data_IF_246130373357
#
_entry.id   IF_246130373357
#
_cell.length_a   1.000
_cell.length_b   1.000
_cell.length_c   1.000
_cell.angle_alpha   90.00
_cell.angle_beta   90.00
_cell.angle_gamma   90.00
#
_symmetry.space_group_name_H-M   'P 1'
#
loop_
_entity.id
_entity.type
_entity.pdbx_description
1 polymer ?
#
# COMPACT_ATOMS: atom_id res chain seq x y z
N UNK A 1 30.53 7.64 7.38
CA UNK A 1 30.09 9.51 8.31
C UNK A 1 29.27 8.78 8.91
N UNK A 2 29.54 9.10 10.67
CA UNK A 2 28.11 8.64 11.53
C UNK A 2 27.40 10.41 11.34
N UNK A 3 26.13 10.26 10.85
CA UNK A 3 25.66 11.75 10.72
C UNK A 3 25.15 11.60 12.39
N UNK A 4 25.40 12.27 13.28
CA UNK A 4 25.00 12.18 14.48
C UNK A 4 23.35 13.08 14.10
N UNK A 5 22.65 12.73 14.37
CA UNK A 5 21.56 12.82 14.10
C UNK A 5 20.84 14.08 15.01
N UNK A 6 20.21 14.83 15.29
CA UNK A 6 19.96 16.04 16.08
C UNK A 6 18.50 15.09 16.80
N UNK A 7 18.80 14.34 17.95
CA UNK A 7 17.39 13.71 18.80
C UNK A 7 15.88 14.71 18.91
N UNK A 8 15.90 15.81 18.43
CA UNK A 8 14.69 16.25 18.38
C UNK A 8 14.48 16.87 16.92
N UNK A 9 15.41 16.96 15.76
CA UNK A 9 15.18 16.49 14.47
C UNK A 9 14.49 15.19 14.64
N UNK A 10 14.80 14.36 14.80
CA UNK A 10 14.59 12.96 14.86
C UNK A 10 12.92 12.44 15.05
N UNK A 11 13.15 13.33 16.18
CA UNK A 11 11.56 13.22 16.50
C UNK A 11 10.43 13.68 16.35
N UNK A 12 10.87 15.20 15.64
CA UNK A 12 10.07 15.38 14.34
C UNK A 12 9.55 15.23 13.57
N UNK A 13 10.63 14.77 12.49
CA UNK A 13 10.69 13.99 11.43
C UNK A 13 9.53 12.55 11.91
N UNK A 14 10.31 11.85 12.66
CA UNK A 14 9.21 10.53 13.30
C UNK A 14 7.70 10.67 13.38
N UNK A 15 7.22 11.43 13.91
CA UNK A 15 6.14 11.91 14.34
C UNK A 15 5.73 12.69 13.27
N UNK A 16 6.05 13.33 12.20
CA UNK A 16 5.88 13.86 11.16
C UNK A 16 5.62 12.40 10.38
N UNK A 17 6.06 12.00 10.01
CA UNK A 17 5.98 10.32 8.87
C UNK A 17 5.03 9.67 9.62
N UNK A 18 4.60 9.56 11.06
CA UNK A 18 3.85 8.49 11.93
C UNK A 18 2.14 9.09 11.62
N UNK A 19 2.24 10.44 11.75
CA UNK A 19 1.13 11.25 11.61
C UNK A 19 0.32 11.67 9.85
N UNK A 20 1.58 11.49 9.33
CA UNK A 20 0.69 11.41 7.91
C UNK A 20 0.26 10.20 7.67
N UNK A 21 1.14 9.13 7.72
CA UNK A 21 0.46 7.67 7.60
C UNK A 21 -0.66 7.38 8.22
N UNK A 22 -1.19 7.97 9.50
CA UNK A 22 -2.43 7.60 10.39
C UNK A 22 -3.28 8.96 9.74
N UNK A 23 -3.16 10.10 8.95
CA UNK A 23 -3.65 10.85 8.11
C UNK A 23 -4.23 10.63 6.62
N UNK A 24 -3.61 9.48 6.29
CA UNK A 24 -4.13 8.82 4.98
C UNK A 24 -4.84 7.96 5.32
N UNK A 25 -5.37 7.33 6.47
CA UNK A 25 -6.04 6.29 7.43
C UNK A 25 -7.50 6.97 7.24
N UNK A 26 -7.16 8.27 7.98
CA UNK A 26 -8.61 9.22 8.23
C UNK A 26 -9.13 9.01 6.82
N UNK A 27 -8.62 9.49 5.81
CA UNK A 27 -8.84 10.25 4.33
C UNK A 27 -9.72 9.27 3.79
N UNK A 28 -8.99 7.89 3.84
CA UNK A 28 -9.74 7.17 2.88
C UNK A 28 -10.50 6.85 3.59
N UNK A 29 -10.77 6.32 5.26
CA UNK A 29 -12.10 6.55 5.97
C UNK A 29 -13.45 7.23 5.52
N UNK A 30 -12.84 8.37 5.46
CA UNK A 30 -13.92 9.73 5.65
C UNK A 30 -14.80 9.13 4.00
N UNK A 31 -13.80 9.25 3.34
CA UNK A 31 -13.75 9.27 1.30
C UNK A 31 -14.18 7.75 1.28
N UNK A 32 -14.55 6.81 1.67
CA UNK A 32 -14.54 5.56 1.08
C UNK A 32 -16.37 5.59 1.07
N UNK A 33 -17.07 4.88 0.11
CA UNK A 33 -18.28 5.01 -0.04
C UNK A 33 -18.57 3.29 0.98
N UNK A 34 -17.33 2.11 0.77
CA UNK A 34 -17.48 0.75 1.14
C UNK A 34 -17.75 0.79 2.41
N UNK A 35 -18.46 -0.21 2.99
CA UNK A 35 -18.89 -0.46 4.47
C UNK A 35 -17.86 -0.68 5.30
N UNK A 36 -17.13 -1.72 4.07
CA UNK A 36 -15.70 -2.40 4.46
C UNK A 36 -14.73 -2.11 5.19
N UNK A 37 -14.57 -0.77 4.37
CA UNK A 37 -13.42 0.80 4.64
C UNK A 37 -14.22 1.20 5.79
N UNK A 38 -15.09 2.07 5.60
CA UNK A 38 -15.60 3.04 6.52
C UNK A 38 -15.74 2.41 7.79
N UNK A 39 -16.70 1.56 7.73
CA UNK A 39 -17.05 0.99 9.23
C UNK A 39 -16.06 0.15 9.73
N UNK A 40 -15.85 -1.32 8.74
CA UNK A 40 -15.40 -2.17 9.64
C UNK A 40 -13.51 -2.20 9.42
N UNK A 41 -13.07 -0.79 9.18
CA UNK A 41 -11.32 -0.60 9.15
C UNK A 41 -10.62 -1.46 8.45
N UNK A 42 -10.97 -2.47 7.61
CA UNK A 42 -10.03 -3.22 6.67
C UNK A 42 -9.38 -2.51 5.87
N UNK A 43 -8.65 -2.15 5.92
CA UNK A 43 -7.49 -1.60 5.21
C UNK A 43 -6.35 -0.82 6.01
N UNK A 44 -5.01 -0.24 5.42
CA UNK A 44 -3.69 -0.27 6.32
C UNK A 44 -3.29 0.97 4.85
N UNK A 45 -2.37 1.92 5.77
CA UNK A 45 -1.69 2.81 4.98
C UNK A 45 -0.56 2.68 5.51
N UNK A 46 0.60 3.11 4.96
CA UNK A 46 2.42 2.88 5.24
C UNK A 46 3.07 4.02 4.06
N UNK A 47 3.86 4.81 4.98
CA UNK A 47 4.64 5.09 4.25
C UNK A 47 6.65 4.28 3.98
N UNK A 48 6.88 4.26 2.95
CA UNK A 48 8.60 3.60 2.47
C UNK A 48 9.24 4.32 1.93
N UNK A 49 10.94 3.65 2.09
CA UNK A 49 11.67 4.34 1.33
C UNK A 49 12.06 4.22 -0.02
N UNK A 50 12.90 4.77 -0.46
CA UNK A 50 13.34 4.37 -1.84
C UNK A 50 13.00 3.09 -2.42
N UNK A 51 13.41 2.32 -1.64
CA UNK A 51 13.51 0.62 -1.71
C UNK A 51 12.66 0.06 -1.24
N UNK A 52 11.69 0.20 -0.73
CA UNK A 52 9.72 -0.30 -0.35
C UNK A 52 10.52 -0.84 1.22
N UNK A 53 11.12 -0.18 1.74
CA UNK A 53 11.32 -0.68 3.48
C UNK A 53 10.56 0.68 4.01
N UNK A 54 9.49 -0.36 4.95
CA UNK A 54 8.71 0.51 5.76
C UNK A 54 8.87 1.67 6.89
N UNK A 55 8.79 2.89 7.06
CA UNK A 55 9.42 3.80 7.93
C UNK A 55 8.06 4.12 8.30
N UNK A 56 6.89 4.51 8.35
CA UNK A 56 5.69 4.76 9.26
C UNK A 56 4.63 3.84 8.75
N UNK A 57 3.35 3.75 9.82
CA UNK A 57 2.09 2.89 9.28
C UNK A 57 1.46 3.55 10.02
N UNK A 58 0.10 3.34 9.62
CA UNK A 58 -1.35 3.50 10.52
C UNK A 58 -1.52 2.20 11.91
N UNK A 59 -1.92 2.89 12.71
CA UNK A 59 -2.63 1.78 13.65
C UNK A 59 -3.33 0.92 12.97
N UNK A 60 -3.15 -0.37 12.29
CA UNK A 60 -3.66 -1.08 11.60
C UNK A 60 -3.42 -2.39 11.10
N UNK A 61 -3.85 -3.52 10.26
CA UNK A 61 -3.90 -4.69 10.83
C UNK A 61 -2.72 -5.61 10.38
N UNK A 62 -1.97 -6.03 11.16
CA UNK A 62 -0.83 -6.89 10.95
C UNK A 62 -0.71 -7.26 9.98
N UNK A 63 -1.76 -8.44 9.24
CA UNK A 63 -1.90 -9.09 8.20
C UNK A 63 -0.96 -8.27 7.15
N UNK A 64 -1.54 -6.92 6.91
CA UNK A 64 -1.35 -6.29 5.60
C UNK A 64 -0.04 -5.67 5.92
N UNK A 65 0.29 -5.04 7.18
CA UNK A 65 1.34 -4.18 7.55
C UNK A 65 3.03 -5.29 7.14
N UNK A 66 2.48 -6.86 7.64
CA UNK A 66 3.65 -7.32 7.18
C UNK A 66 4.13 -7.99 5.89
N UNK A 67 2.89 -7.11 5.20
CA UNK A 67 3.55 -8.30 3.45
C UNK A 67 3.46 -6.47 2.62
N UNK A 68 3.21 -5.74 2.81
CA UNK A 68 2.69 -4.17 2.34
C UNK A 68 4.52 -4.03 1.45
N UNK A 69 5.46 -4.12 2.63
CA UNK A 69 7.09 -3.84 1.98
C UNK A 69 6.79 -4.61 0.68
N UNK A 70 6.81 -5.92 0.29
CA UNK A 70 7.02 -6.95 -0.58
C UNK A 70 6.19 -6.37 -2.07
N UNK A 71 4.34 -5.60 -1.19
CA UNK A 71 3.99 -5.06 -2.42
C UNK A 71 4.60 -3.82 -2.77
N UNK A 72 4.82 -2.86 -2.55
CA UNK A 72 6.02 -1.87 -2.77
C UNK A 72 7.03 -2.22 -3.60
N UNK A 73 7.97 -3.32 -3.05
CA UNK A 73 8.99 -3.55 -3.86
C UNK A 73 8.60 -4.83 -5.22
N UNK A 74 7.46 -4.57 -4.98
CA UNK A 74 7.31 -5.33 -6.13
C UNK A 74 7.10 -4.71 -7.58
N UNK A 75 6.05 -2.57 -7.13
CA UNK A 75 6.12 -2.23 -8.07
C UNK A 75 7.78 -1.45 -8.43
N UNK A 76 8.40 -1.44 -7.55
CA UNK A 76 10.04 -0.94 -7.69
C UNK A 76 10.81 -1.60 -8.46
N UNK A 77 10.21 -3.43 -8.28
CA UNK A 77 11.24 -4.34 -9.54
C UNK A 77 10.70 -4.48 -10.80
N UNK A 78 9.19 -4.23 -10.76
CA UNK A 78 8.02 -4.19 -12.44
C UNK A 78 8.59 -2.65 -13.00
N UNK A 79 9.26 -1.34 -12.66
CA UNK A 79 9.27 -0.63 -12.83
C UNK A 79 10.77 0.25 -13.04
N UNK A 80 11.48 0.00 -12.59
CA UNK A 80 12.68 -0.02 -12.03
C UNK A 80 12.68 1.52 -12.32
N UNK A 81 13.57 2.18 -13.17
CA UNK A 81 13.92 3.58 -13.20
C UNK A 81 12.66 4.34 -14.00
N UNK A 82 11.62 3.77 -14.85
CA UNK A 82 10.45 4.00 -15.25
C UNK A 82 9.18 4.39 -14.38
N UNK A 83 9.99 5.19 -12.95
CA UNK A 83 9.08 5.87 -12.22
C UNK A 83 9.11 7.58 -11.92
N UNK A 84 7.89 8.21 -12.29
CA UNK A 84 7.85 9.20 -12.57
C UNK A 84 6.79 9.93 -11.57
N UNK A 85 7.09 11.25 -11.49
CA UNK A 85 6.43 12.08 -10.18
C UNK A 85 4.97 12.06 -10.76
N UNK A 86 3.70 11.82 -10.08
CA UNK A 86 2.60 11.86 -10.13
C UNK A 86 2.18 10.34 -10.89
N UNK A 87 3.04 9.75 -11.18
CA UNK A 87 2.69 8.20 -11.21
C UNK A 87 1.19 7.94 -9.71
N UNK A 88 0.78 6.77 -10.60
CA UNK A 88 -0.01 5.41 -9.41
C UNK A 88 -0.11 4.01 -9.51
N UNK A 89 0.57 3.27 -9.30
CA UNK A 89 0.77 1.82 -9.70
C UNK A 89 -0.29 1.17 -8.48
N UNK A 90 -1.25 0.39 -9.26
CA UNK A 90 -1.99 -0.75 -8.35
C UNK A 90 -1.94 -2.20 -8.94
N UNK A 91 -1.89 -3.20 -8.19
CA UNK A 91 -1.93 -4.73 -8.19
C UNK A 91 -2.42 -5.08 -6.59
N UNK A 92 -3.08 -6.17 -6.78
CA UNK A 92 -3.28 -7.34 -5.95
C UNK A 92 -2.70 -8.85 -6.19
N UNK A 93 -2.00 -8.70 -6.43
CA UNK A 93 -1.00 -10.37 -7.20
C UNK A 93 -1.08 -10.82 -5.84
N UNK A 94 -1.29 -12.29 -5.45
CA UNK A 94 -0.50 -12.98 -4.48
C UNK A 94 0.69 -12.89 -4.62
N UNK A 95 1.31 -13.52 -5.46
CA UNK A 95 2.63 -13.80 -5.39
C UNK A 95 3.66 -12.44 -4.99
N UNK A 96 2.95 -11.54 -5.05
CA UNK A 96 3.79 -10.21 -4.64
C UNK A 96 3.69 -9.52 -3.59
N UNK A 97 2.99 -10.17 -2.48
CA UNK A 97 2.83 -9.47 -1.52
C UNK A 97 1.51 -9.00 -1.10
N UNK A 98 0.52 -9.88 -1.52
CA UNK A 98 -0.96 -9.84 -1.65
C UNK A 98 -1.37 -10.81 -0.21
N UNK A 99 -2.11 -10.13 0.50
CA UNK A 99 -2.89 -11.34 1.34
C UNK A 99 -3.62 -12.42 0.95
N UNK A 100 -4.57 -11.68 -0.46
CA UNK A 100 -5.43 -12.48 -1.15
C UNK A 100 -6.02 -11.26 -1.93
N UNK A 101 -6.50 -12.10 -3.57
CA UNK A 101 -7.00 -10.46 -4.49
C UNK A 101 -7.97 -9.34 -3.90
N UNK A 102 -8.88 -9.91 -3.27
CA UNK A 102 -9.57 -8.51 -2.79
C UNK A 102 -9.18 -7.51 -2.00
N UNK A 103 -7.59 -7.80 -1.12
CA UNK A 103 -6.92 -6.65 -1.22
C UNK A 103 -5.69 -6.10 -1.84
N UNK A 104 -6.46 -4.96 -2.39
CA UNK A 104 -5.69 -4.11 -3.01
C UNK A 104 -4.62 -3.54 -2.60
N UNK A 105 -3.57 -3.70 -3.43
CA UNK A 105 -2.38 -2.47 -3.04
C UNK A 105 -2.58 -1.24 -4.00
N UNK A 106 -2.57 0.53 -4.28
CA UNK A 106 -2.42 1.66 -4.58
C UNK A 106 -1.17 1.92 -3.85
N UNK A 107 -0.15 2.07 -5.02
CA UNK A 107 1.43 2.76 -4.38
C UNK A 107 1.51 4.31 -5.22
N UNK A 108 1.71 4.97 -4.48
CA UNK A 108 2.74 6.75 -5.38
C UNK A 108 4.01 6.92 -4.89
N UNK A 109 4.63 7.23 -5.78
CA UNK A 109 5.97 7.85 -5.65
C UNK A 109 5.94 9.47 -5.10
N UNK A 110 6.76 9.94 -3.89
CA UNK A 110 6.76 10.75 -3.60
C UNK A 110 7.96 11.83 -4.24
N UNK A 111 8.25 12.92 -4.90
CA UNK A 111 9.33 13.32 -5.51
C UNK A 111 9.48 14.69 -4.85
N UNK A 112 10.86 15.18 -4.62
CA UNK A 112 11.42 16.63 -4.28
C UNK A 112 12.51 16.50 -4.80
N UNK A 113 12.56 17.96 -5.60
CA UNK A 113 13.71 18.14 -6.53
C UNK A 113 14.59 17.40 -7.52
N UNK A 114 13.01 16.62 -8.36
CA UNK A 114 13.34 15.42 -9.67
C UNK A 114 13.78 14.30 -8.66
N UNK A 115 14.06 14.23 -7.20
CA UNK A 115 14.70 13.09 -6.44
C UNK A 115 13.47 12.65 -5.82
N UNK A 116 13.70 10.76 -6.17
CA UNK A 116 12.32 10.01 -5.24
C UNK A 116 13.40 10.48 -4.10
N UNK A 117 11.92 10.29 -3.02
CA UNK A 117 12.00 10.23 -2.02
C UNK A 117 12.06 9.34 -1.28
N UNK A 118 10.42 8.28 -1.80
CA UNK A 118 10.07 7.13 -1.48
C UNK A 118 8.53 6.78 -2.23
N UNK A 119 7.34 6.12 -1.16
CA UNK A 119 6.43 5.48 -1.70
C UNK A 119 5.41 5.62 -0.90
N UNK A 120 4.13 6.17 -0.48
CA UNK A 120 3.14 5.96 0.05
C UNK A 120 2.32 4.61 -0.40
N UNK A 121 1.85 3.85 0.29
CA UNK A 121 0.99 2.74 -0.04
C UNK A 121 -0.18 2.49 0.85
N UNK A 122 -1.40 2.47 0.11
CA UNK A 122 -2.89 2.13 0.65
C UNK A 122 -3.25 0.81 0.23
N UNK A 123 -3.62 -0.06 1.08
CA UNK A 123 -3.93 -1.27 0.86
C UNK A 123 -5.56 -1.62 1.39
N UNK A 124 -5.98 -2.11 0.61
CA UNK A 124 -7.87 -1.57 0.81
C UNK A 124 -8.55 -2.95 0.39
N UNK A 125 -9.38 -3.10 1.10
CA UNK A 125 -10.49 -4.80 0.91
C UNK A 125 -11.30 -4.41 -0.07
N UNK A 126 -11.47 -4.68 -1.12
CA UNK A 126 -12.63 -4.82 -1.84
C UNK A 126 -13.60 -6.00 -1.74
N UNK A 127 -15.35 -5.29 -1.82
CA UNK A 127 -16.00 -6.38 -1.20
C UNK A 127 -16.10 -7.62 -2.28
N UNK A 128 -15.73 -7.38 -3.33
CA UNK A 128 -15.87 -8.15 -4.82
C UNK A 128 -15.09 -7.76 -5.41
N UNK A 129 -14.23 -8.65 -5.94
CA UNK A 129 -12.98 -9.06 -7.14
C UNK A 129 -13.32 -9.67 -8.51
N UNK A 130 -14.46 -10.07 -8.55
CA UNK A 130 -15.31 -10.73 -9.59
C UNK A 130 -14.83 -12.22 -9.56
N UNK A 131 -14.91 -12.99 -8.88
CA UNK A 131 -14.45 -14.57 -8.17
C UNK A 131 -15.74 -15.05 -9.05
N UNK A 132 -15.52 -16.57 -9.35
CA UNK A 132 -16.84 -17.64 -9.44
C UNK A 132 -17.82 -17.44 -8.84
N UNK A 133 -17.77 -17.03 -7.17
CA UNK A 133 -19.25 -16.48 -6.95
C UNK A 133 -18.76 -15.24 -6.69
N UNK A 134 -19.99 -14.28 -6.47
CA UNK A 134 -20.21 -12.72 -5.74
C UNK A 134 -20.03 -12.50 -4.30
N UNK A 135 -19.47 -11.57 -3.89
CA UNK A 135 -18.35 -11.74 -2.80
C UNK A 135 -16.88 -11.71 -2.95
N UNK A 136 -16.57 -11.62 -1.34
CA UNK A 136 -14.58 -11.55 -1.40
C UNK A 136 -14.19 -12.93 -1.27
N UNK A 137 -14.58 -13.70 -1.34
CA UNK A 137 -14.22 -14.98 -1.21
C UNK A 137 -14.74 -15.93 -2.06
N UNK A 138 -14.65 -16.63 -3.12
CA UNK A 138 -15.05 -17.44 -3.85
C UNK A 138 -14.41 -19.27 -3.17
N UNK A 139 -15.43 -20.08 -3.61
CA UNK A 139 -15.28 -21.69 -2.97
C UNK A 139 -14.45 -21.72 -4.08
N UNK A 140 -13.27 -21.92 -4.49
CA UNK A 140 -12.70 -22.34 -5.90
C UNK A 140 -11.74 -23.19 -5.67
N UNK A 141 -10.81 -23.87 -6.79
CA UNK A 141 -9.92 -25.11 -6.54
C UNK A 141 -8.62 -24.45 -7.54
N UNK A 142 -8.71 -23.35 -8.14
CA UNK A 142 -7.57 -22.79 -9.06
C UNK A 142 -7.94 -20.92 -9.13
N UNK A 143 -6.51 -20.36 -9.40
CA UNK A 143 -5.97 -18.85 -8.63
C UNK A 143 -7.50 -18.23 -9.65
N UNK A 144 -7.06 -19.13 -11.07
CA UNK A 144 -7.99 -18.58 -12.26
C UNK A 144 -9.59 -18.16 -11.77
N UNK A 145 -10.51 -19.02 -11.11
CA UNK A 145 -11.33 -18.68 -10.35
C UNK A 145 -11.81 -18.06 -9.26
N UNK A 146 -10.46 -17.14 -8.76
CA UNK A 146 -10.76 -16.51 -7.46
C UNK A 146 -10.97 -14.75 -7.62
N UNK A 147 -10.92 -14.73 -9.03
CA UNK A 147 -11.74 -13.17 -9.92
C UNK A 147 -9.78 -12.22 -10.71
N UNK A 148 -10.33 -11.23 -10.32
CA UNK A 148 -9.14 -10.17 -10.88
C UNK A 148 -7.92 -10.13 -10.51
N UNK A 149 -6.88 -10.86 -10.54
CA UNK A 149 -5.32 -10.83 -10.34
C UNK A 149 -4.76 -9.61 -10.99
N UNK A 150 -4.20 -8.49 -10.66
CA UNK A 150 -3.55 -7.55 -11.64
C UNK A 150 -2.09 -7.84 -11.10
N UNK A 151 -0.94 -8.19 -11.71
CA UNK A 151 0.19 -7.52 -11.36
C UNK A 151 0.12 -5.95 -11.36
N UNK A 152 1.87 -5.88 -10.94
CA UNK A 152 1.91 -4.65 -11.07
C UNK A 152 2.18 -3.76 -12.12
N UNK A 153 0.85 -2.68 -12.04
CA UNK A 153 0.15 -1.63 -13.45
C UNK A 153 0.51 -0.27 -12.98
N UNK A 154 0.97 0.67 -13.97
CA UNK A 154 0.70 1.91 -13.95
C UNK A 154 -0.70 2.13 -13.98
N UNK A 155 -1.43 3.14 -13.47
CA UNK A 155 -2.82 3.69 -14.00
C UNK A 155 -2.60 5.26 -14.14
#
# INVERSE_FOLDING_TARGET
MKTKTDPATFEVVKNSLLKAAEEMKIVLAKTAYSPVLKVAGDYSCGIFTAKGDMVAQGPDLPIHLGSMPDAVRAVIQAFGDDIHDCDVFIHNDPYFGGSHLPDVNVVSPAFFQDRLLGFGCVRAHWPDIGSATPGSYGAVTEVYGEGLGLPPIRI
#
